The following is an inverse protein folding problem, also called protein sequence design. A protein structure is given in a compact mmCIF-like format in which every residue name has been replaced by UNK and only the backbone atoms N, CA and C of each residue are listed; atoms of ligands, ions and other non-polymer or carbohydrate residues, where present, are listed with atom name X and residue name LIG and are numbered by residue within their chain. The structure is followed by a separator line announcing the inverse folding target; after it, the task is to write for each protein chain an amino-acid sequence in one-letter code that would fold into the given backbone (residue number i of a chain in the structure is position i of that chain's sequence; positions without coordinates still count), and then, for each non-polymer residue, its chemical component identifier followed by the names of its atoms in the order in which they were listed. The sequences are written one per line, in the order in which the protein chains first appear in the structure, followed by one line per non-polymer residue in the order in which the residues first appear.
data_IF_122416295971
#
_entry.id   IF_122416295971
#
_cell.length_a   1.000
_cell.length_b   1.000
_cell.length_c   1.000
_cell.angle_alpha   90.00
_cell.angle_beta   90.00
_cell.angle_gamma   90.00
#
_symmetry.space_group_name_H-M   'P 1'
#
loop_
_entity.id
_entity.type
_entity.pdbx_description
1 polymer ?
#
# COMPACT_ATOMS: atom_id res chain seq x y z
N UNK A 1 -7.44 -17.87 35.48
CA UNK A 1 -7.92 -16.91 35.06
C UNK A 1 -7.82 -16.52 33.69
N UNK A 2 -9.29 -16.33 32.37
CA UNK A 2 -8.79 -16.52 31.24
C UNK A 2 -8.72 -15.20 30.84
N UNK A 3 -7.71 -14.84 31.10
CA UNK A 3 -7.39 -13.05 29.85
C UNK A 3 -7.55 -13.58 28.56
N UNK A 4 -8.25 -13.77 28.29
CA UNK A 4 -8.24 -13.31 26.59
C UNK A 4 -8.64 -11.99 26.20
N UNK A 5 -7.30 -11.33 25.55
CA UNK A 5 -7.36 -9.93 25.14
C UNK A 5 -7.45 -10.17 23.47
N UNK A 6 -8.32 -11.06 23.09
CA UNK A 6 -8.43 -10.31 21.30
C UNK A 6 -8.58 -9.22 21.41
N UNK A 7 -7.15 -8.64 21.11
CA UNK A 7 -7.54 -6.69 20.46
C UNK A 7 -6.81 -6.81 19.35
N UNK A 8 -7.56 -6.16 18.54
CA UNK A 8 -7.79 -5.33 17.52
C UNK A 8 -6.78 -5.33 16.24
N UNK A 9 -7.43 -6.06 15.25
CA UNK A 9 -7.66 -5.85 13.91
C UNK A 9 -8.51 -4.51 13.59
N UNK A 10 -7.90 -3.60 13.77
CA UNK A 10 -8.47 -2.23 12.88
C UNK A 10 -8.25 -2.53 11.79
N UNK A 11 -8.48 -1.75 10.76
CA UNK A 11 -8.19 -1.47 9.72
C UNK A 11 -7.83 -0.55 9.69
N UNK A 12 -6.47 -0.35 9.19
CA UNK A 12 -6.09 1.10 9.84
C UNK A 12 -6.07 2.10 8.46
N UNK A 13 -6.94 3.60 9.28
CA UNK A 13 -6.92 4.61 8.58
C UNK A 13 -5.68 4.72 7.40
N UNK A 14 -5.92 4.64 6.22
CA UNK A 14 -4.95 5.37 5.31
C UNK A 14 -4.30 6.75 5.37
N UNK A 15 -3.54 6.78 5.90
CA UNK A 15 -2.09 7.95 6.19
C UNK A 15 -2.24 8.95 4.90
N UNK A 16 -1.84 9.99 4.94
CA UNK A 16 -1.05 10.94 4.03
C UNK A 16 0.14 10.79 3.90
N UNK A 17 1.00 10.09 4.96
CA UNK A 17 2.16 9.41 4.54
C UNK A 17 2.12 8.48 3.37
N UNK A 18 1.02 7.59 3.17
CA UNK A 18 0.83 6.49 2.64
C UNK A 18 0.74 6.53 1.09
N UNK A 19 0.55 7.78 1.01
CA UNK A 19 0.41 8.45 -0.81
C UNK A 19 1.17 9.75 -0.89
N UNK A 20 1.72 10.36 -1.69
CA UNK A 20 1.98 12.00 -1.70
C UNK A 20 1.45 11.87 -2.98
N UNK A 21 1.60 13.53 -3.53
CA UNK A 21 1.25 14.47 -4.66
C UNK A 21 2.13 14.76 -5.34
N UNK A 22 2.35 14.30 -6.57
CA UNK A 22 3.47 14.64 -7.56
C UNK A 22 3.10 15.08 -8.68
N UNK A 23 3.38 16.53 -9.01
CA UNK A 23 2.79 17.06 -10.64
C UNK A 23 1.52 16.91 -10.44
N UNK A 24 0.57 17.01 -9.63
CA UNK A 24 -0.92 16.80 -9.65
C UNK A 24 -0.96 15.18 -9.87
N UNK A 25 -0.88 14.47 -9.75
CA UNK A 25 -0.85 12.95 -9.79
C UNK A 25 -0.50 12.47 -8.27
N UNK A 26 -1.83 11.97 -7.86
CA UNK A 26 -1.42 10.52 -6.76
C UNK A 26 -0.77 9.75 -6.87
N UNK A 27 0.68 9.96 -6.17
CA UNK A 27 1.60 8.72 -5.98
C UNK A 27 1.82 7.84 -4.89
N UNK A 28 0.96 6.37 -4.74
CA UNK A 28 1.41 5.78 -3.73
C UNK A 28 2.46 4.80 -3.66
N UNK A 29 2.65 4.64 -2.39
CA UNK A 29 3.74 4.60 -1.99
C UNK A 29 3.99 2.86 -1.67
N UNK A 30 5.26 2.20 -1.26
CA UNK A 30 4.96 0.80 -0.46
C UNK A 30 3.60 0.50 0.22
N UNK A 31 3.57 1.15 1.70
CA UNK A 31 3.18 1.23 2.81
C UNK A 31 1.65 1.18 2.59
N UNK A 32 0.88 2.05 2.05
CA UNK A 32 0.01 1.90 1.25
C UNK A 32 -0.78 0.25 0.56
N UNK A 33 0.58 -0.08 -0.11
CA UNK A 33 -0.03 -1.52 -0.40
C UNK A 33 0.38 -2.69 0.37
N UNK A 34 1.50 -2.41 1.27
CA UNK A 34 1.57 -3.54 2.60
C UNK A 34 0.17 -3.30 3.63
N UNK A 35 -0.26 -2.19 3.65
CA UNK A 35 -1.62 -1.73 4.49
C UNK A 35 -3.09 -2.68 3.67
N UNK A 36 -2.76 -2.17 2.66
CA UNK A 36 -3.86 -2.79 1.11
C UNK A 36 -4.06 -4.47 1.92
N UNK A 37 -2.96 -5.73 1.57
CA UNK A 37 -2.87 -6.47 1.71
C UNK A 37 -2.95 -7.50 0.63
N UNK A 38 -3.44 -6.53 -0.35
CA UNK A 38 -3.50 -7.67 -1.57
C UNK A 38 -2.96 -6.48 -2.70
N UNK A 39 -2.28 -7.37 -3.92
CA UNK A 39 -1.82 -7.13 -5.50
C UNK A 39 -3.06 -6.58 -6.03
N UNK A 40 -3.02 -5.42 -6.95
CA UNK A 40 -4.05 -5.37 -7.79
C UNK A 40 -3.40 -5.26 -8.87
N UNK A 41 -2.30 -5.77 -8.99
CA UNK A 41 -1.87 -5.99 -10.50
C UNK A 41 -1.62 -5.10 -11.48
N UNK A 42 -1.27 -3.57 -10.95
CA UNK A 42 -1.34 -2.56 -12.07
C UNK A 42 -0.45 -2.18 -12.50
N UNK A 43 0.44 -2.94 -11.96
CA UNK A 43 1.86 -2.20 -12.61
C UNK A 43 2.37 -0.89 -11.62
N UNK A 44 2.52 -1.23 -10.25
CA UNK A 44 2.68 0.47 -9.59
C UNK A 44 4.49 0.96 -9.18
N UNK A 45 4.62 1.69 -9.45
CA UNK A 45 6.22 1.84 -9.21
C UNK A 45 6.26 0.94 -7.79
N UNK A 46 5.82 1.17 -6.59
CA UNK A 46 6.38 0.87 -5.25
C UNK A 46 5.44 -0.41 -4.64
N UNK A 47 5.51 -1.49 -5.80
CA UNK A 47 4.81 -2.57 -5.31
C UNK A 47 5.37 -3.34 -4.49
N UNK A 48 5.12 -3.78 -3.13
CA UNK A 48 6.08 -4.84 -2.27
C UNK A 48 6.10 -6.04 -2.79
N UNK A 49 4.96 -6.48 -4.15
CA UNK A 49 5.19 -7.76 -4.12
C UNK A 49 5.53 -7.60 -5.40
N UNK A 50 6.52 -6.49 -5.66
CA UNK A 50 7.51 -7.15 -7.17
C UNK A 50 7.07 -6.95 -8.03
N UNK A 51 5.35 -6.40 -8.56
CA UNK A 51 4.56 -5.97 -9.65
C UNK A 51 4.72 -4.68 -10.49
N UNK A 52 5.99 -4.50 -10.89
CA UNK A 52 6.22 -3.36 -11.22
C UNK A 52 6.41 -3.30 -12.85
N UNK A 53 5.39 -2.44 -13.33
CA UNK A 53 5.44 -2.48 -15.02
C UNK A 53 6.90 -1.66 -14.89
N UNK A 54 8.00 -2.11 -15.54
CA UNK A 54 9.15 -1.78 -16.26
C UNK A 54 8.33 -1.04 -17.27
N UNK A 55 8.77 0.51 -17.69
CA UNK A 55 8.52 1.33 -18.64
C UNK A 55 9.51 0.24 -19.73
N UNK A 56 8.65 -0.11 -20.91
CA UNK A 56 9.22 0.18 -22.22
C UNK A 56 10.05 1.43 -22.72
N UNK A 57 11.41 0.83 -22.55
CA UNK A 57 12.01 2.19 -23.23
C UNK A 57 11.73 2.01 -24.66
N UNK A 58 10.55 3.12 -25.33
CA UNK A 58 10.23 3.92 -26.57
C UNK A 58 11.79 4.03 -27.28
#
# INVERSE_FOLDING_TARGET
MMEEEDKKDKPQPLQPDDFYWENGFMVFTEAYHKKRGYCCKSGCRHCPYGFIKQKREE
#
